data_IF_533258772409
#
_entry.id   IF_533258772409
#
_cell.length_a   1.000
_cell.length_b   1.000
_cell.length_c   1.000
_cell.angle_alpha   90.00
_cell.angle_beta   90.00
_cell.angle_gamma   90.00
#
_symmetry.space_group_name_H-M   'P 1'
#
loop_
_entity.id
_entity.type
_entity.pdbx_description
1 polymer ?
#
# COMPACT_ATOMS: atom_id res chain seq x y z
N UNK A 1 24.99 35.48 -12.82
CA UNK A 1 23.73 35.00 -12.29
C UNK A 1 22.84 33.75 -13.71
N UNK A 2 23.56 33.72 -14.71
CA UNK A 2 23.05 32.20 -15.08
C UNK A 2 23.47 31.37 -14.72
N UNK A 3 24.34 31.41 -14.31
CA UNK A 3 25.04 30.02 -13.63
C UNK A 3 24.06 29.32 -12.47
N UNK A 4 23.98 30.44 -11.76
CA UNK A 4 22.51 30.49 -10.46
C UNK A 4 21.38 29.84 -10.68
N UNK A 5 21.25 30.03 -11.72
CA UNK A 5 19.53 29.70 -12.09
C UNK A 5 19.60 28.47 -13.15
N UNK A 6 20.61 28.22 -13.73
CA UNK A 6 20.88 26.62 -14.11
C UNK A 6 20.58 25.60 -13.10
N UNK A 7 22.06 26.03 -11.73
CA UNK A 7 21.72 25.10 -10.77
C UNK A 7 20.50 24.83 -10.18
N UNK A 8 19.70 26.42 -9.73
CA UNK A 8 18.48 26.13 -9.38
C UNK A 8 17.27 25.48 -9.92
N UNK A 9 16.83 25.42 -11.00
CA UNK A 9 16.69 24.56 -12.30
C UNK A 9 17.03 22.96 -12.05
N UNK A 10 18.11 22.01 -12.01
CA UNK A 10 18.34 21.09 -12.08
C UNK A 10 18.19 20.67 -10.41
N UNK A 11 18.01 21.45 -9.10
CA UNK A 11 17.82 21.19 -7.93
C UNK A 11 16.13 20.92 -7.66
N UNK A 12 14.98 22.18 -8.75
CA UNK A 12 13.71 21.86 -8.39
C UNK A 12 13.09 20.47 -9.12
N UNK A 13 14.19 20.26 -10.29
CA UNK A 13 13.91 18.82 -11.17
C UNK A 13 13.99 17.59 -10.49
N UNK A 14 15.03 17.52 -9.04
CA UNK A 14 15.52 16.31 -8.54
C UNK A 14 14.40 16.33 -7.09
N UNK A 15 13.55 17.38 -7.06
CA UNK A 15 12.37 16.16 -6.30
C UNK A 15 11.16 15.45 -6.41
N UNK A 16 11.07 15.54 -8.18
CA UNK A 16 9.93 14.15 -8.47
C UNK A 16 9.77 12.77 -9.06
N UNK A 17 10.90 12.70 -8.74
CA UNK A 17 11.74 11.09 -8.54
C UNK A 17 10.50 10.35 -7.74
N UNK A 18 9.62 10.31 -7.50
CA UNK A 18 8.79 9.68 -6.71
C UNK A 18 8.68 8.11 -7.57
N UNK A 19 9.30 6.81 -7.20
CA UNK A 19 9.65 5.59 -7.52
C UNK A 19 8.01 5.48 -8.09
N UNK A 20 7.83 5.83 -9.34
CA UNK A 20 6.33 5.44 -9.58
C UNK A 20 6.04 3.87 -9.59
N UNK A 21 5.13 3.35 -9.16
CA UNK A 21 4.90 1.87 -9.09
C UNK A 21 4.47 0.99 -10.35
N UNK A 22 5.08 -0.04 -10.59
CA UNK A 22 4.96 -0.90 -11.77
C UNK A 22 5.01 -2.18 -11.38
N UNK A 23 3.90 -3.47 -11.96
CA UNK A 23 3.97 -4.39 -11.88
C UNK A 23 5.17 -5.19 -11.83
N UNK A 24 5.83 -6.28 -10.91
CA UNK A 24 6.72 -6.92 -11.66
C UNK A 24 6.84 -7.67 -12.43
N UNK A 25 7.91 -7.63 -13.21
CA UNK A 25 7.64 -8.15 -14.69
C UNK A 25 7.77 -10.26 -14.25
N UNK A 26 7.77 -10.77 -15.89
CA UNK A 26 7.89 -12.14 -15.68
C UNK A 26 7.37 -12.91 -15.01
N UNK A 27 5.71 -12.88 -14.82
CA UNK A 27 4.69 -13.51 -14.14
C UNK A 27 3.19 -13.52 -14.73
N UNK A 28 2.50 -14.67 -14.78
CA UNK A 28 1.24 -14.18 -15.59
C UNK A 28 0.34 -12.93 -14.43
N UNK A 29 -0.16 -12.32 -15.59
CA UNK A 29 -0.75 -11.03 -15.38
C UNK A 29 -2.48 -11.25 -16.21
N UNK A 30 -3.32 -11.23 -15.67
CA UNK A 30 -4.90 -11.03 -16.37
C UNK A 30 -5.09 -9.69 -17.07
N UNK A 31 -5.90 -9.75 -17.83
CA UNK A 31 -6.11 -8.51 -18.60
C UNK A 31 -7.12 -7.44 -17.88
N UNK A 32 -7.52 -7.51 -16.68
CA UNK A 32 -8.19 -6.79 -15.74
C UNK A 32 -6.85 -6.01 -14.97
N UNK A 33 -5.74 -6.87 -14.68
CA UNK A 33 -4.49 -6.04 -14.11
C UNK A 33 -4.14 -5.31 -14.58
N UNK A 34 -4.04 -5.02 -16.04
CA UNK A 34 -3.42 -3.75 -16.83
C UNK A 34 -4.60 -2.81 -16.61
N UNK A 35 -5.76 -2.71 -16.33
CA UNK A 35 -6.72 -1.56 -16.48
C UNK A 35 -7.06 -1.05 -15.09
N UNK A 36 -6.07 -1.88 -13.78
CA UNK A 36 -6.28 -1.16 -12.20
C UNK A 36 -5.78 0.52 -12.43
N UNK A 37 -6.60 0.98 -11.76
CA UNK A 37 -6.43 2.93 -11.88
C UNK A 37 -5.37 2.54 -10.49
N UNK A 38 -4.03 3.19 -10.36
CA UNK A 38 -3.58 3.13 -8.70
C UNK A 38 -3.97 4.11 -8.29
N UNK A 39 -4.11 5.34 -8.76
CA UNK A 39 -4.84 6.15 -7.62
C UNK A 39 -6.21 6.02 -6.70
N UNK A 40 -7.47 4.58 -7.56
CA UNK A 40 -8.27 4.75 -7.09
C UNK A 40 -8.49 3.11 -7.33
N UNK A 41 -7.95 2.43 -6.33
CA UNK A 41 -7.71 0.96 -6.36
C UNK A 41 -9.22 0.33 -5.98
N UNK A 42 -9.45 -0.25 -5.95
CA UNK A 42 -10.86 -1.49 -6.00
C UNK A 42 -11.63 -0.29 -5.09
N UNK A 43 -12.11 0.67 -5.85
CA UNK A 43 -13.19 1.60 -4.71
C UNK A 43 -14.77 1.16 -4.37
N UNK A 44 -14.72 0.27 -4.94
CA UNK A 44 -16.39 -0.25 -4.56
C UNK A 44 -16.42 -1.00 -3.27
N UNK A 45 -17.45 -0.41 -2.27
CA UNK A 45 -17.35 -0.50 -0.68
C UNK A 45 -17.62 -2.52 -0.71
N UNK A 46 -16.92 -3.22 -0.02
CA UNK A 46 -16.89 -4.45 -0.14
C UNK A 46 -18.16 -5.40 -0.25
N UNK A 47 -19.22 -4.49 0.66
CA UNK A 47 -20.69 -5.25 1.14
C UNK A 47 -21.73 -4.46 0.33
N UNK A 48 -21.88 -4.70 -1.18
CA UNK A 48 -23.35 -3.51 -1.85
C UNK A 48 -24.46 -3.59 -0.83
N UNK A 49 -24.94 -4.33 -0.22
CA UNK A 49 -25.90 -5.06 0.48
C UNK A 49 -26.35 -3.44 2.15
N UNK A 50 -25.01 -4.06 2.23
CA UNK A 50 -25.27 -2.75 3.60
C UNK A 50 -23.99 -1.96 3.82
N UNK A 51 -24.20 -0.88 2.73
CA UNK A 51 -22.92 0.17 2.12
C UNK A 51 -23.44 1.00 3.47
N UNK A 52 -22.03 1.53 3.72
CA UNK A 52 -22.22 2.86 4.56
C UNK A 52 -21.70 4.11 4.22
N UNK A 53 -22.49 5.26 4.31
CA UNK A 53 -21.85 6.65 4.12
C UNK A 53 -20.46 6.75 4.26
N UNK A 54 -20.32 6.76 5.61
CA UNK A 54 -18.67 6.94 6.51
C UNK A 54 -18.08 5.42 6.26
N UNK A 55 -17.55 5.60 4.71
CA UNK A 55 -16.27 4.48 4.24
C UNK A 55 -15.12 5.32 4.05
N UNK A 56 -14.11 4.66 4.24
CA UNK A 56 -12.79 4.92 3.71
C UNK A 56 -12.09 3.80 3.25
N UNK A 57 -11.47 4.18 1.87
CA UNK A 57 -10.99 2.72 1.01
C UNK A 57 -9.24 3.49 1.70
N UNK A 58 -9.06 1.69 2.37
CA UNK A 58 -7.62 1.61 2.17
C UNK A 58 -6.38 1.69 1.28
N UNK A 59 -6.90 1.14 0.83
CA UNK A 59 -6.32 0.40 -0.35
C UNK A 59 -5.46 1.34 -1.38
N UNK A 60 -4.26 0.92 -1.82
CA UNK A 60 -3.35 1.69 -2.47
C UNK A 60 -1.78 1.15 -2.00
N UNK A 61 -1.23 2.19 -1.65
CA UNK A 61 0.37 1.97 -1.13
C UNK A 61 1.04 2.56 0.29
N UNK A 62 0.94 1.15 0.49
CA UNK A 62 1.92 0.91 1.78
C UNK A 62 3.14 0.80 2.26
N UNK A 63 3.63 1.21 3.26
CA UNK A 63 5.34 0.47 3.51
C UNK A 63 4.73 -1.23 4.29
N UNK A 64 6.15 -1.47 4.15
CA UNK A 64 6.05 -2.95 4.64
C UNK A 64 7.84 -3.38 5.29
N UNK A 65 7.80 -4.30 6.04
CA UNK A 65 9.09 -4.65 6.49
C UNK A 65 8.78 -6.32 6.69
N UNK A 66 9.61 -7.12 6.31
CA UNK A 66 9.93 -8.21 6.61
C UNK A 66 10.92 -8.99 8.03
N UNK A 67 10.05 -9.36 8.64
CA UNK A 67 10.52 -10.21 9.85
C UNK A 67 10.33 -11.58 10.23
N UNK A 68 11.93 -12.38 10.79
CA UNK A 68 11.40 -13.41 10.96
C UNK A 68 9.81 -13.76 12.30
N UNK A 69 9.31 -14.77 12.59
CA UNK A 69 8.11 -15.09 12.91
C UNK A 69 8.55 -14.78 14.41
N UNK A 70 7.61 -14.11 15.16
CA UNK A 70 7.49 -13.66 16.50
C UNK A 70 8.57 -12.74 17.06
N UNK A 71 9.41 -12.02 15.91
CA UNK A 71 9.78 -11.04 16.70
C UNK A 71 9.30 -9.24 15.94
N UNK A 72 9.66 -8.23 17.05
CA UNK A 72 8.74 -7.20 16.65
C UNK A 72 9.22 -6.64 15.31
N UNK A 73 8.36 -5.61 15.63
CA UNK A 73 8.33 -5.07 13.95
C UNK A 73 9.76 -4.08 13.69
N UNK A 74 9.67 -4.23 12.46
CA UNK A 74 11.64 -3.72 12.31
C UNK A 74 11.33 -2.06 12.35
N UNK A 75 12.10 -1.49 12.82
CA UNK A 75 12.09 0.17 12.63
C UNK A 75 12.31 0.74 11.82
N UNK A 76 12.75 0.11 10.71
CA UNK A 76 12.81 0.32 9.19
C UNK A 76 11.68 -0.04 8.31
N UNK A 77 11.38 0.46 7.07
CA UNK A 77 10.51 -0.39 5.98
C UNK A 77 11.71 -0.99 5.25
N UNK A 78 11.36 -1.94 5.00
CA UNK A 78 12.17 -2.71 3.37
C UNK A 78 11.56 -2.11 2.35
N UNK A 79 10.54 -1.54 2.18
CA UNK A 79 9.88 -1.03 0.67
C UNK A 79 8.72 -0.74 0.84
N UNK A 80 7.75 -0.73 0.22
CA UNK A 80 6.13 -0.06 -0.26
C UNK A 80 5.40 -1.43 -1.38
N UNK A 81 4.47 -1.79 -0.90
CA UNK A 81 3.57 -2.95 -1.65
C UNK A 81 2.06 -2.15 -1.70
N UNK A 82 1.68 -2.78 -3.43
CA UNK A 82 0.26 -1.95 -3.31
C UNK A 82 -0.76 -2.87 -3.30
N UNK A 83 -1.68 -2.56 -1.85
CA UNK A 83 -2.88 -3.46 -1.17
C UNK A 83 -3.70 -3.23 -1.78
N UNK A 84 -4.88 -3.59 -2.39
CA UNK A 84 -4.76 -5.36 -1.26
C UNK A 84 -4.32 -6.34 -2.35
N UNK A 85 -3.19 -6.58 -2.79
CA UNK A 85 -2.48 -7.52 -3.76
C UNK A 85 -1.50 -8.64 -2.81
N UNK A 86 -1.63 -9.62 -2.68
CA UNK A 86 -0.89 -10.42 -2.04
C UNK A 86 0.65 -10.14 -2.42
N UNK A 87 2.07 -9.93 -1.52
CA UNK A 87 3.01 -9.86 -1.52
C UNK A 87 3.64 -10.89 -2.86
N UNK A 88 3.22 -11.74 -2.95
CA UNK A 88 3.61 -12.76 -4.16
C UNK A 88 2.78 -12.44 -5.51
N UNK A 89 2.11 -11.75 -5.62
CA UNK A 89 1.86 -11.32 -6.73
C UNK A 89 2.48 -10.08 -7.29
N UNK A 90 1.99 -10.22 -8.93
CA UNK A 90 2.78 -8.99 -9.60
C UNK A 90 2.17 -7.59 -9.67
N UNK A 91 0.95 -7.59 -9.11
CA UNK A 91 0.28 -5.98 -8.71
C UNK A 91 0.65 -5.83 -7.39
N UNK A 92 1.32 -6.45 -6.39
CA UNK A 92 1.85 -5.78 -4.96
C UNK A 92 3.02 -4.57 -5.16
N UNK A 93 4.01 -5.23 -6.53
CA UNK A 93 5.48 -4.78 -6.31
C UNK A 93 6.15 -5.70 -5.95
N UNK A 94 5.72 -6.80 -5.14
CA UNK A 94 6.85 -7.66 -4.23
C UNK A 94 7.27 -8.37 -5.24
N UNK A 95 6.43 -9.53 -5.84
CA UNK A 95 6.33 -10.23 -6.51
C UNK A 95 7.26 -11.83 -5.81
N UNK A 96 7.84 -11.97 -4.59
CA UNK A 96 8.42 -13.21 -3.99
C UNK A 96 7.41 -13.52 -2.63
N UNK A 97 7.53 -15.01 -2.42
CA UNK A 97 6.83 -15.49 -1.66
C UNK A 97 7.60 -15.50 -0.23
N UNK A 98 7.09 -14.83 0.77
CA UNK A 98 7.16 -14.51 2.43
C UNK A 98 7.58 -16.47 2.95
N UNK A 99 7.16 -17.53 2.61
CA UNK A 99 7.56 -18.63 3.07
C UNK A 99 6.72 -18.52 4.55
N UNK A 100 7.02 -19.55 5.28
CA UNK A 100 6.61 -20.14 6.24
C UNK A 100 7.27 -19.49 8.00
N UNK A 101 8.65 -19.23 7.67
CA UNK A 101 9.44 -18.69 8.72
C UNK A 101 9.71 -17.25 8.79
N UNK A 102 8.34 -16.38 8.08
CA UNK A 102 8.87 -14.68 8.06
C UNK A 102 6.96 -14.34 8.16
N UNK A 103 7.41 -13.10 8.91
CA UNK A 103 6.11 -12.54 8.81
C UNK A 103 6.01 -11.29 8.52
N UNK A 104 5.14 -10.45 8.00
CA UNK A 104 5.19 -8.96 6.96
C UNK A 104 4.09 -8.00 8.07
N UNK A 105 4.99 -6.79 8.16
CA UNK A 105 4.44 -5.81 8.49
C UNK A 105 3.71 -4.52 7.84
N UNK A 106 3.09 -4.12 8.18
CA UNK A 106 2.50 -3.22 7.39
C UNK A 106 1.86 -2.06 7.72
N UNK A 107 2.25 -1.10 6.81
CA UNK A 107 2.51 0.56 7.66
C UNK A 107 1.38 1.33 6.79
N UNK A 108 0.75 2.00 7.39
CA UNK A 108 -0.19 3.22 6.32
C UNK A 108 -0.58 4.23 7.47
N UNK A 109 -0.59 5.37 7.11
CA UNK A 109 -0.86 6.99 7.92
C UNK A 109 -2.20 6.93 7.33
N UNK A 110 -3.25 7.33 7.67
CA UNK A 110 -4.37 8.17 7.51
C UNK A 110 -4.65 9.20 7.96
N UNK A 111 -5.55 9.98 7.83
CA UNK A 111 -6.34 10.97 8.94
C UNK A 111 -7.56 10.51 9.53
N UNK A 112 -7.59 10.12 10.63
CA UNK A 112 -8.47 10.14 11.52
C UNK A 112 -10.10 10.47 11.33
N UNK A 113 -10.96 9.47 10.35
CA UNK A 113 -12.17 9.67 10.20
C UNK A 113 -13.59 10.39 11.18
N UNK A 114 -13.15 10.14 12.71
CA UNK A 114 -14.19 10.41 14.00
C UNK A 114 -14.80 11.96 13.68
N UNK A 115 -16.06 11.57 13.24
CA UNK A 115 -16.88 12.60 13.61
C UNK A 115 -17.03 13.19 15.01
N UNK A 116 -16.44 13.64 15.97
CA UNK A 116 -17.13 13.75 16.98
C UNK A 116 -16.94 12.70 18.13
N UNK A 117 -17.31 13.29 19.64
CA UNK A 117 -17.24 12.42 20.47
C UNK A 117 -18.04 11.22 20.66
N UNK A 118 -17.72 9.75 20.70
CA UNK A 118 -19.00 8.91 20.87
C UNK A 118 -18.82 7.95 19.65
N UNK A 119 -18.57 8.30 18.36
CA UNK A 119 -18.03 7.43 17.50
C UNK A 119 -16.81 6.40 17.71
N UNK A 120 -17.05 5.42 16.85
CA UNK A 120 -16.09 4.18 17.09
C UNK A 120 -15.79 4.15 15.63
N UNK A 121 -14.70 3.93 15.22
CA UNK A 121 -14.00 3.17 14.03
C UNK A 121 -13.77 2.17 13.98
N UNK A 122 -14.00 1.65 13.02
CA UNK A 122 -13.54 -0.29 12.52
C UNK A 122 -12.92 -0.14 11.33
N UNK A 123 -12.35 -1.02 11.43
CA UNK A 123 -10.77 -1.33 10.56
C UNK A 123 -11.41 -2.65 9.99
N UNK A 124 -11.55 -2.83 8.49
CA UNK A 124 -12.18 -4.06 8.05
C UNK A 124 -10.62 -4.54 7.01
N UNK A 125 -10.52 -5.70 7.70
CA UNK A 125 -9.82 -6.64 6.41
C UNK A 125 -10.40 -7.47 5.79
N UNK A 126 -10.33 -7.49 4.49
CA UNK A 126 -11.55 -8.26 3.40
C UNK A 126 -10.73 -9.61 3.07
N UNK A 127 -9.50 -9.67 3.68
CA UNK A 127 -9.14 -10.87 3.71
C UNK A 127 -7.61 -10.61 4.37
N UNK A 128 -7.25 -12.00 4.72
CA UNK A 128 -5.83 -11.98 6.21
C UNK A 128 -5.62 -13.31 5.75
N UNK A 129 -4.46 -13.77 5.24
CA UNK A 129 -3.83 -15.37 5.46
C UNK A 129 -3.33 -15.58 6.81
N UNK A 130 -4.29 -16.26 7.44
CA UNK A 130 -2.98 -17.15 8.62
C UNK A 130 -3.88 -16.05 9.75
N UNK A 131 -2.61 -15.03 10.29
CA UNK A 131 -3.20 -14.35 11.45
C UNK A 131 -3.09 -12.50 10.93
N UNK A 132 -3.29 -11.79 11.73
CA UNK A 132 -3.52 -10.74 11.93
C UNK A 132 -3.65 -10.32 13.33
N UNK A 133 -2.46 -9.04 13.48
CA UNK A 133 -2.17 -8.24 15.12
C UNK A 133 -2.67 -6.83 14.15
N UNK A 134 -2.99 -5.97 15.19
CA UNK A 134 -2.73 -4.43 15.12
C UNK A 134 -2.97 -3.53 16.36
#
# INVERSE_FOLDING_TARGET
MRKIVCSLVILINSVYLFAQWKPVGGRIMTEWAAKIDVENVLPEYPRPIMERADWINLNGMWNYAISPVGHAMPQSCDGRLFVPFAVESRLSGGGYSLGEKNEIWYQRQFSDPSHGTGNRNFLHYGAVAWTAED
#
